data_IF_508951514776
#
_entry.id   IF_508951514776
#
_cell.length_a   1.000
_cell.length_b   1.000
_cell.length_c   1.000
_cell.angle_alpha   90.00
_cell.angle_beta   90.00
_cell.angle_gamma   90.00
#
_symmetry.space_group_name_H-M   'P 1'
#
loop_
_entity.id
_entity.type
_entity.pdbx_description
1 polymer ?
#
# COMPACT_ATOMS: atom_id res chain seq x y z
N UNK A 1 15.45 -34.22 -25.58
CA UNK A 1 15.37 -32.39 -25.81
C UNK A 1 14.61 -31.92 -26.87
N UNK A 2 13.66 -31.47 -25.91
CA UNK A 2 12.41 -30.70 -26.53
C UNK A 2 11.59 -30.03 -25.73
N UNK A 3 11.52 -28.88 -25.75
CA UNK A 3 10.47 -27.88 -24.32
C UNK A 3 9.07 -29.10 -24.63
N UNK A 4 8.11 -28.44 -23.53
CA UNK A 4 6.68 -28.27 -23.38
C UNK A 4 6.49 -26.71 -22.89
N UNK A 5 6.02 -26.19 -23.60
CA UNK A 5 5.86 -24.51 -23.12
C UNK A 5 4.38 -24.54 -22.78
N UNK A 6 4.35 -23.87 -21.67
CA UNK A 6 2.64 -23.27 -21.04
C UNK A 6 2.16 -22.51 -21.26
N UNK A 7 1.17 -23.21 -22.67
CA UNK A 7 -0.42 -23.05 -23.23
C UNK A 7 -0.40 -24.06 -24.06
N UNK A 8 -1.61 -24.41 -22.96
CA UNK A 8 -2.78 -25.49 -23.27
C UNK A 8 -3.31 -25.93 -22.28
N UNK A 9 -4.42 -25.58 -21.22
CA UNK A 9 -5.69 -26.17 -20.54
C UNK A 9 -6.66 -25.21 -20.41
N UNK A 10 -7.37 -25.27 -21.94
CA UNK A 10 -9.12 -24.57 -21.47
C UNK A 10 -9.48 -25.28 -22.56
N UNK A 11 -10.77 -25.94 -22.03
CA UNK A 11 -12.29 -26.50 -21.99
C UNK A 11 -12.14 -27.89 -23.29
N UNK A 12 -13.48 -28.26 -22.64
CA UNK A 12 -14.05 -29.09 -23.51
C UNK A 12 -13.98 -30.77 -22.86
N UNK A 13 -15.14 -31.33 -22.43
CA UNK A 13 -16.73 -31.25 -22.82
C UNK A 13 -17.22 -32.24 -21.48
N UNK A 14 -18.83 -31.57 -21.43
CA UNK A 14 -19.61 -32.41 -22.28
C UNK A 14 -20.75 -33.85 -22.21
N UNK A 15 -21.41 -33.58 -21.20
CA UNK A 15 -22.52 -34.69 -20.57
C UNK A 15 -22.51 -36.09 -21.83
N UNK A 16 -22.62 -37.35 -21.37
CA UNK A 16 -23.52 -37.98 -21.38
C UNK A 16 -23.95 -39.04 -20.75
N UNK A 17 -24.97 -39.73 -20.74
CA UNK A 17 -26.14 -39.81 -19.11
C UNK A 17 -26.38 -41.53 -19.82
N UNK A 18 -26.03 -42.67 -18.68
CA UNK A 18 -26.97 -43.84 -18.82
C UNK A 18 -26.97 -44.41 -17.85
N UNK A 19 -28.02 -44.60 -17.29
CA UNK A 19 -28.54 -45.56 -16.03
C UNK A 19 -28.43 -46.74 -15.53
N UNK A 20 -28.22 -46.88 -13.88
CA UNK A 20 -28.53 -48.34 -13.46
C UNK A 20 -28.53 -48.10 -11.94
N UNK A 21 -29.58 -48.41 -10.91
CA UNK A 21 -30.18 -48.20 -9.80
C UNK A 21 -28.85 -48.84 -8.91
N UNK A 22 -29.00 -48.45 -7.32
CA UNK A 22 -29.06 -48.89 -5.92
C UNK A 22 -29.61 -48.05 -5.22
N UNK A 23 -30.03 -48.63 -4.49
CA UNK A 23 -31.05 -48.64 -3.31
C UNK A 23 -30.82 -47.12 -2.16
N UNK A 24 -31.64 -46.70 -1.53
CA UNK A 24 -31.85 -45.36 -0.82
C UNK A 24 -31.22 -45.80 0.61
N UNK A 25 -30.12 -45.86 1.36
CA UNK A 25 -29.76 -45.93 2.92
C UNK A 25 -29.84 -44.60 3.31
N UNK A 26 -31.24 -43.62 3.55
CA UNK A 26 -30.80 -42.43 3.94
C UNK A 26 -30.39 -42.49 5.78
N UNK A 27 -28.79 -42.15 5.12
CA UNK A 27 -27.86 -42.03 6.20
C UNK A 27 -28.54 -40.18 6.73
N UNK A 28 -28.63 -39.84 8.00
CA UNK A 28 -28.44 -38.60 8.27
C UNK A 28 -27.70 -37.55 7.52
N UNK A 29 -28.59 -36.81 6.93
CA UNK A 29 -27.89 -35.62 5.86
C UNK A 29 -27.05 -35.03 6.77
N UNK A 30 -25.98 -34.73 6.07
CA UNK A 30 -24.89 -33.70 7.04
C UNK A 30 -25.04 -32.41 7.24
N UNK A 31 -24.82 -32.20 8.58
CA UNK A 31 -25.65 -30.92 9.18
C UNK A 31 -25.10 -29.87 8.18
N UNK A 32 -25.69 -29.08 6.96
CA UNK A 32 -24.88 -28.10 6.23
C UNK A 32 -24.35 -27.23 7.41
N UNK A 33 -23.11 -27.00 7.54
CA UNK A 33 -22.04 -26.31 7.55
C UNK A 33 -22.62 -24.88 7.43
N UNK A 34 -22.76 -24.44 8.64
CA UNK A 34 -23.52 -22.96 8.95
C UNK A 34 -23.04 -21.74 7.85
N UNK A 35 -23.51 -21.69 6.92
CA UNK A 35 -22.27 -20.27 6.20
C UNK A 35 -20.77 -19.66 7.15
N UNK A 36 -20.02 -20.24 6.69
CA UNK A 36 -18.73 -19.03 7.39
C UNK A 36 -18.90 -17.67 6.82
N UNK A 37 -19.25 -16.69 7.91
CA UNK A 37 -19.69 -15.59 7.65
C UNK A 37 -18.46 -14.82 7.24
N UNK A 38 -18.91 -13.84 6.34
CA UNK A 38 -17.58 -13.19 5.45
C UNK A 38 -16.72 -13.20 6.44
N UNK A 39 -14.98 -13.07 6.38
CA UNK A 39 -14.06 -13.13 7.14
C UNK A 39 -14.49 -11.50 7.77
N UNK A 40 -14.70 -11.09 8.97
CA UNK A 40 -14.57 -9.38 9.42
C UNK A 40 -12.98 -8.90 8.69
N UNK A 41 -13.57 -7.82 7.98
CA UNK A 41 -11.73 -7.35 7.94
C UNK A 41 -10.98 -6.77 9.38
N UNK A 42 -9.87 -6.81 8.77
CA UNK A 42 -8.87 -6.86 9.88
C UNK A 42 -8.54 -5.12 10.58
N UNK A 43 -9.03 -5.04 11.78
CA UNK A 43 -9.28 -3.40 12.04
C UNK A 43 -7.93 -2.30 11.73
N UNK A 44 -6.82 -3.07 11.25
CA UNK A 44 -5.34 -2.11 10.77
C UNK A 44 -6.20 -1.78 9.25
N UNK A 45 -6.52 -2.60 8.56
CA UNK A 45 -6.91 -2.73 7.11
C UNK A 45 -7.96 -1.67 7.12
N UNK A 46 -8.94 -1.63 7.71
CA UNK A 46 -9.76 -0.41 8.33
C UNK A 46 -8.93 0.98 8.08
N UNK A 47 -8.19 0.51 9.15
CA UNK A 47 -7.42 2.46 9.32
C UNK A 47 -6.70 2.78 9.07
N UNK A 48 -6.09 2.36 7.62
CA UNK A 48 -5.39 2.02 6.32
C UNK A 48 -6.13 2.48 5.09
N UNK A 49 -7.54 2.24 5.09
CA UNK A 49 -8.22 2.58 4.14
C UNK A 49 -8.61 3.91 4.07
N UNK A 50 -9.42 4.24 5.52
CA UNK A 50 -9.15 5.58 6.46
C UNK A 50 -8.69 6.48 5.93
N UNK A 51 -6.88 5.94 6.65
CA UNK A 51 -6.13 7.19 6.37
C UNK A 51 -5.68 7.33 4.97
N UNK A 52 -6.03 6.34 4.03
CA UNK A 52 -5.95 6.86 2.52
C UNK A 52 -7.07 7.90 2.10
N UNK A 53 -8.47 7.54 2.88
CA UNK A 53 -8.90 8.50 2.93
C UNK A 53 -9.09 10.11 3.02
N UNK A 54 -8.36 9.89 4.61
CA UNK A 54 -8.12 11.67 4.92
C UNK A 54 -7.10 11.82 4.01
N UNK A 55 -5.39 11.45 3.46
CA UNK A 55 -4.98 11.82 2.53
C UNK A 55 -5.69 12.46 1.25
N UNK A 56 -6.60 11.50 0.62
CA UNK A 56 -6.70 11.65 -0.70
C UNK A 56 -7.53 12.95 -0.50
N UNK A 57 -8.51 13.63 0.99
CA UNK A 57 -8.57 14.75 0.72
C UNK A 57 -7.74 16.22 0.95
N UNK A 58 -7.10 15.77 0.99
CA UNK A 58 -5.62 16.43 2.05
C UNK A 58 -5.62 16.89 3.15
N UNK A 59 -6.43 16.47 4.17
CA UNK A 59 -6.58 16.68 5.58
C UNK A 59 -5.73 16.34 6.20
N UNK A 60 -4.77 17.05 6.59
CA UNK A 60 -3.41 17.05 7.33
C UNK A 60 -3.40 17.10 8.49
N UNK A 61 -4.89 17.89 9.48
CA UNK A 61 -5.13 17.42 10.59
C UNK A 61 -5.54 16.39 10.75
N UNK A 62 -6.44 15.76 10.21
CA UNK A 62 -6.45 14.45 10.94
C UNK A 62 -5.57 13.62 10.28
N UNK A 63 -4.44 13.76 9.31
CA UNK A 63 -3.07 12.53 9.44
C UNK A 63 -2.64 12.89 10.84
N UNK A 64 -2.14 13.81 11.12
CA UNK A 64 -1.41 14.21 12.37
C UNK A 64 -2.25 13.73 14.04
N UNK A 65 -3.62 14.34 13.79
CA UNK A 65 -4.29 13.82 15.49
C UNK A 65 -4.64 12.29 15.74
N UNK A 66 -5.31 11.88 14.56
CA UNK A 66 -6.05 10.63 14.28
C UNK A 66 -5.15 9.11 13.87
N UNK A 67 -4.41 9.46 12.59
CA UNK A 67 -3.60 8.57 12.10
C UNK A 67 -2.50 8.03 12.69
N UNK A 68 -1.58 8.93 12.90
CA UNK A 68 -0.09 9.35 13.30
C UNK A 68 -0.06 9.13 14.78
N UNK A 69 0.91 8.05 14.95
CA UNK A 69 1.62 7.71 16.48
C UNK A 69 2.80 9.07 16.76
N UNK A 70 2.78 9.55 17.93
CA UNK A 70 3.53 11.01 18.08
C UNK A 70 4.83 10.52 17.69
N UNK A 71 5.33 9.30 17.40
CA UNK A 71 6.96 9.04 17.55
C UNK A 71 6.87 8.03 15.83
N UNK A 72 6.00 8.57 15.39
CA UNK A 72 5.98 7.86 14.13
C UNK A 72 7.54 8.32 12.99
N UNK A 73 7.86 6.99 12.36
CA UNK A 73 8.80 6.98 11.13
C UNK A 73 8.30 6.47 10.06
N UNK A 74 8.62 7.49 9.02
CA UNK A 74 8.58 6.70 7.73
C UNK A 74 9.41 7.07 6.76
N UNK A 75 10.02 5.92 6.14
CA UNK A 75 11.20 6.06 5.62
C UNK A 75 10.82 5.50 4.00
N UNK A 76 11.83 6.72 3.18
CA UNK A 76 11.92 6.68 1.56
C UNK A 76 12.73 6.17 1.89
N UNK A 77 12.80 5.07 1.02
CA UNK A 77 14.00 4.54 -0.25
C UNK A 77 15.11 5.17 -1.30
N UNK A 78 16.02 5.59 -1.32
CA UNK A 78 16.81 5.55 -2.53
C UNK A 78 17.92 6.94 -2.09
N UNK A 79 18.19 7.29 -3.16
CA UNK A 79 19.18 8.69 -3.00
C UNK A 79 18.99 9.81 -4.21
N UNK A 80 17.63 10.23 -3.24
CA UNK A 80 16.94 11.86 -3.76
C UNK A 80 16.37 12.99 -2.72
N UNK A 81 16.26 13.67 -3.13
CA UNK A 81 16.41 14.55 -2.37
C UNK A 81 14.67 14.58 -0.98
N UNK A 82 14.09 13.78 -1.43
CA UNK A 82 12.76 13.24 -0.72
C UNK A 82 13.21 11.94 0.55
N UNK A 83 14.35 10.83 0.02
CA UNK A 83 14.60 10.44 0.52
C UNK A 83 14.73 10.30 2.33
N UNK A 84 15.42 9.27 2.58
CA UNK A 84 15.45 8.67 3.93
C UNK A 84 14.12 9.06 5.02
N UNK A 85 14.76 8.41 6.26
CA UNK A 85 13.28 8.36 6.94
C UNK A 85 12.88 9.95 8.09
N UNK A 86 12.09 9.83 7.90
CA UNK A 86 11.27 11.23 8.75
C UNK A 86 10.79 10.98 10.00
N UNK A 87 10.76 11.68 10.90
CA UNK A 87 10.78 11.16 12.06
C UNK A 87 9.60 12.64 12.53
N UNK A 88 8.49 11.65 13.33
CA UNK A 88 7.20 12.49 13.84
C UNK A 88 6.38 13.39 12.73
N UNK A 89 5.56 13.51 13.25
CA UNK A 89 4.46 13.62 12.33
C UNK A 89 4.60 15.07 11.64
N UNK A 90 5.21 15.79 11.94
CA UNK A 90 5.97 17.23 10.90
C UNK A 90 6.45 17.03 10.03
N UNK A 91 7.89 16.15 10.01
CA UNK A 91 8.85 15.68 9.09
C UNK A 91 7.70 14.91 7.94
N UNK A 92 6.88 13.85 8.29
CA UNK A 92 6.37 13.41 7.14
C UNK A 92 4.87 14.05 6.48
N UNK A 93 4.47 15.03 7.12
CA UNK A 93 3.29 15.92 6.58
C UNK A 93 4.26 17.03 5.81
N UNK A 94 5.62 16.94 6.14
CA UNK A 94 6.64 18.28 5.17
C UNK A 94 6.53 17.14 3.85
N UNK A 95 7.10 16.11 4.11
CA UNK A 95 7.17 15.09 3.24
C UNK A 95 5.49 14.87 1.93
N UNK A 96 4.68 15.11 2.75
CA UNK A 96 3.47 14.68 1.95
C UNK A 96 2.84 16.10 0.92
N UNK A 97 3.59 17.18 1.81
CA UNK A 97 3.39 18.48 1.25
C UNK A 97 3.88 18.62 0.10
N UNK A 98 5.18 18.20 -0.05
CA UNK A 98 6.02 17.75 -1.17
C UNK A 98 5.87 17.57 -2.29
N UNK A 99 4.94 16.15 -2.23
CA UNK A 99 4.02 15.07 -2.83
C UNK A 99 3.58 16.10 -3.70
N UNK A 100 2.32 16.81 -2.73
CA UNK A 100 1.45 17.14 -3.27
C UNK A 100 1.82 18.45 -4.15
N UNK A 101 3.20 19.19 -3.85
CA UNK A 101 3.77 19.92 -5.26
C UNK A 101 3.82 19.31 -6.26
N UNK A 102 4.55 18.00 -6.34
CA UNK A 102 4.69 17.03 -7.26
C UNK A 102 3.07 16.52 -7.81
N UNK A 103 2.24 17.09 -7.58
CA UNK A 103 0.84 16.58 -7.97
C UNK A 103 0.72 14.93 -8.15
N UNK A 104 1.26 14.48 -6.96
CA UNK A 104 1.25 12.48 -6.77
C UNK A 104 -0.06 12.32 -6.11
N UNK A 105 -0.32 10.95 -6.74
CA UNK A 105 -1.76 10.61 -6.96
C UNK A 105 -0.94 9.12 -6.84
N UNK A 106 -2.49 8.28 -6.00
CA UNK A 106 -1.95 7.30 -5.60
C UNK A 106 -3.65 6.44 -5.58
N UNK A 107 -3.60 5.18 -6.17
CA UNK A 107 -4.76 4.06 -6.86
C UNK A 107 -4.98 3.13 -5.99
N UNK A 108 -4.85 2.98 -4.67
CA UNK A 108 -5.11 1.42 -3.81
C UNK A 108 -5.49 0.24 -4.74
N UNK A 109 -4.62 -0.22 -5.31
CA UNK A 109 -4.72 -2.02 -5.73
C UNK A 109 -5.00 -2.82 -4.30
N UNK A 110 -4.54 -3.09 -3.52
CA UNK A 110 -5.22 -4.18 -2.57
C UNK A 110 -4.55 -3.55 -1.02
N UNK A 111 -4.82 -4.23 -0.47
CA UNK A 111 -4.76 -3.94 1.27
C UNK A 111 -4.35 -5.55 2.22
N UNK A 112 -3.27 -6.08 2.48
CA UNK A 112 -3.46 -7.19 3.76
C UNK A 112 -2.74 -7.09 4.86
N UNK A 113 -3.21 -7.31 6.36
CA UNK A 113 -2.94 -7.36 7.28
C UNK A 113 -2.62 -8.85 7.98
N UNK A 114 -1.30 -8.35 8.45
CA UNK A 114 -0.93 -9.51 9.38
C UNK A 114 -0.08 -9.41 10.34
N UNK A 115 -1.32 -9.72 12.26
CA UNK A 115 -0.79 -8.70 13.31
C UNK A 115 -0.80 -7.28 12.97
N UNK A 116 0.39 -6.61 13.82
CA UNK A 116 0.24 -5.24 13.41
C UNK A 116 0.77 -4.88 12.09
N UNK A 117 0.94 -5.73 11.15
CA UNK A 117 1.19 -5.52 9.92
C UNK A 117 0.32 -4.89 8.90
N UNK A 118 0.17 -3.82 8.34
CA UNK A 118 -0.58 -3.68 6.79
C UNK A 118 0.38 -2.97 5.74
N UNK A 119 0.11 -4.12 5.10
CA UNK A 119 1.04 -4.13 3.18
C UNK A 119 -0.22 -3.52 2.70
N UNK A 120 0.02 -2.07 2.07
CA UNK A 120 -0.43 -2.08 0.67
C UNK A 120 0.44 -2.34 -0.73
N UNK A 121 -0.76 -2.53 -1.49
CA UNK A 121 -0.08 -2.43 -2.65
C UNK A 121 -1.08 -1.05 -3.94
N UNK A 122 -0.13 0.06 -4.69
CA UNK A 122 -0.97 0.92 -5.13
C UNK A 122 0.10 1.43 -6.42
N UNK A 123 -0.97 1.71 -7.72
CA UNK A 123 -0.24 2.44 -8.08
C UNK A 123 -0.53 3.92 -7.93
N UNK A 124 0.89 4.50 -8.42
CA UNK A 124 1.53 6.10 -7.54
C UNK A 124 1.80 6.73 -8.81
N UNK A 125 1.49 7.90 -8.90
CA UNK A 125 1.99 8.60 -10.50
C UNK A 125 2.29 10.31 -10.41
N UNK A 126 3.01 10.87 -10.59
CA UNK A 126 2.57 12.50 -11.00
C UNK A 126 2.18 12.98 -11.90
N UNK A 127 2.00 14.55 -12.11
CA UNK A 127 1.10 15.32 -12.95
C UNK A 127 1.82 16.49 -12.75
N UNK A 128 2.52 17.28 -11.86
CA UNK A 128 2.99 18.63 -11.66
C UNK A 128 4.57 18.62 -11.38
N UNK A 129 5.53 18.08 -12.79
CA UNK A 129 5.44 17.37 -13.76
C UNK A 129 4.67 16.19 -13.72
N UNK A 130 4.65 16.24 -14.53
CA UNK A 130 4.18 14.12 -15.18
C UNK A 130 5.93 13.81 -15.43
N UNK A 131 6.03 12.76 -15.28
CA UNK A 131 7.45 12.02 -14.85
C UNK A 131 7.94 10.17 -14.64
N UNK A 132 6.57 10.40 -13.39
CA UNK A 132 6.46 9.11 -12.57
C UNK A 132 5.11 8.39 -12.54
N UNK A 133 5.49 7.41 -12.79
CA UNK A 133 3.75 6.44 -12.88
C UNK A 133 4.61 4.97 -12.20
N UNK A 134 4.73 4.34 -10.99
CA UNK A 134 4.65 2.93 -10.74
C UNK A 134 4.08 2.63 -9.74
N UNK A 135 4.28 1.18 -9.69
CA UNK A 135 3.75 0.34 -8.66
C UNK A 135 4.42 0.89 -7.40
N UNK A 136 3.92 0.94 -5.96
CA UNK A 136 4.55 0.84 -5.17
C UNK A 136 3.96 0.14 -4.13
N UNK A 137 4.53 -0.74 -3.02
CA UNK A 137 4.09 -1.07 -1.79
C UNK A 137 4.35 -0.24 -0.50
N UNK A 138 3.56 -0.43 0.42
CA UNK A 138 4.30 0.24 1.35
C UNK A 138 4.26 -0.59 2.80
N UNK A 139 4.82 -0.75 3.90
CA UNK A 139 4.53 -1.31 4.79
C UNK A 139 3.97 -0.78 6.27
N UNK A 140 3.26 -0.84 6.51
CA UNK A 140 2.88 -0.44 7.92
C UNK A 140 2.85 -0.70 9.14
N UNK A 141 3.41 0.11 10.33
CA UNK A 141 3.47 -1.19 11.41
C UNK A 141 2.29 -0.29 12.36
N UNK A 142 1.31 -0.29 12.99
CA UNK A 142 -0.01 -0.35 13.18
C UNK A 142 0.61 -0.35 15.29
N UNK A 143 0.44 0.47 16.16
CA UNK A 143 0.38 0.61 17.27
C UNK A 143 -0.47 1.62 18.01
N UNK A 144 -1.39 0.62 18.91
CA UNK A 144 -2.64 1.83 19.63
C UNK A 144 -3.28 2.54 18.76
N UNK A 145 -3.77 1.85 17.65
CA UNK A 145 -5.06 1.81 16.18
C UNK A 145 -4.37 3.46 15.68
N UNK A 146 -2.96 3.61 15.30
CA UNK A 146 -1.60 4.95 15.17
C UNK A 146 -0.61 3.86 14.12
N UNK A 147 -0.28 4.84 13.30
CA UNK A 147 0.84 4.42 12.14
C UNK A 147 1.61 5.09 12.95
N UNK A 148 2.60 3.80 13.32
CA UNK A 148 4.07 3.82 14.70
C UNK A 148 5.21 4.30 13.37
N UNK A 149 4.94 3.20 11.99
CA UNK A 149 5.86 3.11 10.94
C UNK A 149 5.23 2.98 9.61
N UNK A 150 6.11 3.63 8.79
CA UNK A 150 5.51 3.08 7.31
C UNK A 150 7.39 3.59 6.77
N UNK A 151 6.85 2.32 5.75
CA UNK A 151 8.21 2.16 4.86
C UNK A 151 7.33 1.56 3.40
N UNK A 152 8.23 2.72 2.13
CA UNK A 152 7.97 2.79 1.30
C UNK A 152 9.16 1.51 0.15
N UNK A 153 8.13 0.87 -0.62
CA UNK A 153 8.57 0.22 -1.81
C UNK A 153 8.60 0.51 -3.09
N UNK A 154 9.40 1.20 -3.81
CA UNK A 154 8.46 1.74 -5.44
C UNK A 154 9.30 0.65 -6.36
N UNK A 155 8.25 -0.06 -7.00
CA UNK A 155 8.54 -1.43 -8.06
C UNK A 155 10.18 -1.11 -8.76
N UNK A 156 9.81 0.68 -9.16
CA UNK A 156 11.38 0.92 -9.84
C UNK A 156 11.95 2.36 -8.80
N UNK A 157 13.18 1.69 -8.50
CA UNK A 157 13.48 2.84 -7.64
C UNK A 157 14.53 3.54 -8.39
N UNK A 158 14.68 3.55 -9.63
CA UNK A 158 15.74 4.34 -10.26
C UNK A 158 14.77 5.30 -10.89
N UNK A 159 13.96 5.20 -11.25
CA UNK A 159 12.73 5.85 -11.29
C UNK A 159 12.15 7.12 -10.77
N UNK A 160 12.33 6.54 -9.36
CA UNK A 160 11.73 7.14 -8.33
C UNK A 160 12.77 8.42 -8.25
N UNK A 161 14.09 7.61 -8.09
CA UNK A 161 14.92 8.36 -7.72
C UNK A 161 15.46 9.59 -9.15
N UNK A 162 15.52 9.19 -9.85
CA UNK A 162 15.36 10.55 -11.36
C UNK A 162 14.68 11.23 -11.01
N UNK A 163 13.18 11.13 -10.98
CA UNK A 163 11.83 12.26 -10.97
C UNK A 163 12.14 12.63 -10.09
N UNK A 164 12.90 12.55 -8.80
CA UNK A 164 12.71 13.16 -7.75
C UNK A 164 13.75 13.97 -7.15
N UNK A 165 15.02 13.85 -8.21
CA UNK A 165 16.35 14.89 -8.66
C UNK A 165 15.35 15.90 -9.23
N UNK A 166 14.67 15.19 -10.57
CA UNK A 166 14.53 16.67 -11.33
C UNK A 166 13.39 17.66 -10.87
N UNK A 167 12.59 17.04 -9.67
CA UNK A 167 11.38 17.52 -9.86
C UNK A 167 11.90 18.87 -8.06
N UNK A 168 12.49 18.20 -7.04
CA UNK A 168 12.90 18.63 -5.84
C UNK A 168 14.60 19.35 -6.00
N UNK A 169 15.17 20.54 -5.55
CA UNK A 169 16.63 20.33 -5.51
C UNK A 169 16.40 20.60 -3.71
N UNK A 170 17.66 19.97 -3.60
CA UNK A 170 18.40 19.97 -2.52
C UNK A 170 18.37 21.64 -2.01
N UNK A 171 18.21 21.87 -0.73
CA UNK A 171 19.05 23.24 -0.21
C UNK A 171 20.37 23.26 -0.43
N UNK A 172 21.02 24.78 -0.58
CA UNK A 172 21.99 25.21 -1.05
C UNK A 172 23.20 24.69 0.00
N UNK A 173 23.96 24.50 -0.02
CA UNK A 173 25.49 23.80 0.84
C UNK A 173 25.22 24.67 2.06
N UNK A 174 25.54 25.94 2.45
CA UNK A 174 24.95 26.58 3.36
C UNK A 174 24.07 26.28 4.68
N UNK A 175 22.87 26.02 4.52
CA UNK A 175 21.48 25.77 4.69
C UNK A 175 21.82 24.49 5.06
N UNK A 176 22.53 23.43 4.39
CA UNK A 176 22.47 22.01 4.59
C UNK A 176 23.72 21.85 5.81
N UNK A 177 24.55 22.51 5.65
CA UNK A 177 25.99 23.37 7.32
C UNK A 177 25.36 23.37 8.41
N UNK A 178 24.38 24.21 8.19
CA UNK A 178 23.60 25.13 9.09
C UNK A 178 21.88 24.80 9.57
N UNK A 179 21.16 23.33 9.77
CA UNK A 179 20.12 23.48 9.95
C UNK A 179 19.71 24.78 10.88
N UNK A 180 18.88 25.40 10.44
CA UNK A 180 18.33 26.35 10.74
C UNK A 180 17.21 25.76 11.89
N UNK A 181 17.01 25.99 12.80
CA UNK A 181 16.15 25.32 13.93
C UNK A 181 14.57 25.91 13.37
N UNK A 182 13.69 24.76 12.37
CA UNK A 182 12.79 24.70 11.95
C UNK A 182 11.70 24.66 13.30
N UNK A 183 11.02 25.91 13.71
CA UNK A 183 10.10 25.61 14.88
C UNK A 183 8.60 24.98 14.15
#
# INVERSE_FOLDING_TARGET
MTEISRASLLRAAGVTAAAAAAATIAGPEPAAAAPVGKPREHPNVTLIREYYAAYGKGDLQALRTRFFARNITWTIPGHHPLAGTKKGPDEVLAFFRALGRAGFKAETIFLAADGDWVVDLHRGWSTKPRGLDVTWALAFRIEEGRIAEAINYPGDQHAADAYFWKVFALADLPDRLHPQSRG
#
